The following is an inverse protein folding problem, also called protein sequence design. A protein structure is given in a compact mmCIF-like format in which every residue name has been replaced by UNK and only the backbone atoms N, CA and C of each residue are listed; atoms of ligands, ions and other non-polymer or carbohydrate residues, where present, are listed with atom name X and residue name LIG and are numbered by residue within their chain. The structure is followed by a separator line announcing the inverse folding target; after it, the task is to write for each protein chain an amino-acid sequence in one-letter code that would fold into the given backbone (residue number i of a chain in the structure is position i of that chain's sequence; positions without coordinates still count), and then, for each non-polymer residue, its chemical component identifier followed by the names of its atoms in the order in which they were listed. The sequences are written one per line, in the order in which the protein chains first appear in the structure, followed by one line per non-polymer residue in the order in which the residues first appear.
data_IF_971465436442
#
_entry.id   IF_971465436442
#
_cell.length_a   1.000
_cell.length_b   1.000
_cell.length_c   1.000
_cell.angle_alpha   90.00
_cell.angle_beta   90.00
_cell.angle_gamma   90.00
#
_symmetry.space_group_name_H-M   'P 1'
#
loop_
_entity.id
_entity.type
_entity.pdbx_description
1 polymer ?
#
# COMPACT_ATOMS: atom_id res chain seq x y z
N UNK A 1 -12.05 0.01 11.43
CA UNK A 1 -11.98 -1.32 10.24
C UNK A 1 -10.88 -0.86 9.52
N UNK A 2 -9.55 -1.46 9.48
CA UNK A 2 -8.39 -1.24 8.84
C UNK A 2 -9.20 -0.70 7.14
N UNK A 3 -10.00 -2.00 6.88
CA UNK A 3 -10.50 -1.78 5.45
C UNK A 3 -11.31 -0.53 5.04
N UNK A 4 -11.61 0.17 6.02
CA UNK A 4 -12.35 1.51 5.89
C UNK A 4 -11.42 2.87 5.96
N UNK A 5 -10.57 2.45 6.78
CA UNK A 5 -9.03 3.72 7.30
C UNK A 5 -8.87 3.80 5.89
N UNK A 6 -8.41 2.73 5.42
CA UNK A 6 -7.50 2.57 3.98
C UNK A 6 -8.23 3.18 2.92
N UNK A 7 -9.81 2.72 2.47
CA UNK A 7 -10.22 3.41 1.42
C UNK A 7 -10.76 4.94 1.50
N UNK A 8 -11.19 5.77 2.78
CA UNK A 8 -11.00 6.69 3.25
C UNK A 8 -9.12 7.51 2.73
N UNK A 9 -8.65 6.87 3.05
CA UNK A 9 -7.06 7.56 2.92
C UNK A 9 -6.87 7.51 1.54
N UNK A 10 -7.28 6.49 0.32
CA UNK A 10 -6.53 6.37 -1.05
C UNK A 10 -7.58 7.43 -1.65
N UNK A 11 -9.01 7.41 -1.14
CA UNK A 11 -10.13 8.83 -1.68
C UNK A 11 -9.53 10.06 -1.33
N UNK A 12 -9.01 10.67 -0.43
CA UNK A 12 -8.64 11.79 0.11
C UNK A 12 -7.14 11.80 -1.06
N UNK A 13 -6.14 11.08 -1.39
CA UNK A 13 -5.10 11.18 -1.55
C UNK A 13 -5.53 11.32 -3.14
N UNK A 14 -6.04 10.65 -3.48
CA UNK A 14 -6.65 11.12 -5.16
C UNK A 14 -7.20 12.37 -5.53
N UNK A 15 -8.03 12.48 -4.65
CA UNK A 15 -8.54 13.78 -4.59
C UNK A 15 -7.58 14.79 -4.88
N UNK A 16 -6.70 14.99 -3.79
CA UNK A 16 -5.55 16.74 -3.71
C UNK A 16 -4.53 15.76 -4.73
N UNK A 17 -4.62 15.08 -5.31
CA UNK A 17 -3.42 15.01 -6.47
C UNK A 17 -4.72 14.72 -8.32
N UNK A 18 -5.87 15.23 -8.05
CA UNK A 18 -6.23 15.61 -9.16
C UNK A 18 -6.30 14.65 -9.92
N UNK A 19 -6.43 13.09 -9.34
CA UNK A 19 -6.76 11.94 -10.07
C UNK A 19 -7.74 11.18 -10.10
N UNK A 20 -8.49 10.82 -10.91
CA UNK A 20 -10.15 9.99 -10.83
C UNK A 20 -9.64 8.86 -10.40
N UNK A 21 -11.27 9.07 -8.95
CA UNK A 21 -11.07 7.69 -8.90
C UNK A 21 -12.49 7.02 -8.89
N UNK A 22 -13.52 7.40 -10.07
CA UNK A 22 -14.50 6.85 -10.70
C UNK A 22 -14.08 5.76 -10.79
N UNK A 23 -15.42 4.67 -10.59
CA UNK A 23 -15.29 3.55 -10.75
C UNK A 23 -14.33 2.45 -9.69
N UNK A 24 -13.30 3.16 -8.68
CA UNK A 24 -12.50 2.15 -7.98
C UNK A 24 -13.02 2.26 -6.79
N UNK A 25 -13.06 1.03 -5.80
CA UNK A 25 -13.33 0.51 -5.19
C UNK A 25 -12.22 -0.05 -4.25
N UNK A 26 -12.93 0.04 -3.04
CA UNK A 26 -11.41 -1.11 -1.97
C UNK A 26 -12.04 -2.30 -1.78
N UNK A 27 -11.52 -3.39 -1.77
CA UNK A 27 -12.28 -4.39 -1.66
C UNK A 27 -10.79 -5.45 -1.10
N UNK A 28 -11.24 -6.31 -0.56
CA UNK A 28 -10.88 -7.25 0.47
C UNK A 28 -9.57 -8.16 -0.67
N UNK A 29 -8.66 -8.28 -0.23
CA UNK A 29 -7.38 -9.25 -0.83
C UNK A 29 -7.79 -10.43 -1.00
N UNK A 30 -7.98 -11.58 -1.96
CA UNK A 30 -8.23 -12.99 -1.92
C UNK A 30 -6.54 -13.61 -2.32
N UNK A 31 -7.06 -15.19 -2.53
CA UNK A 31 -5.50 -16.14 -3.11
C UNK A 31 -5.80 -15.42 -4.09
N UNK A 32 -6.61 -15.39 -5.15
CA UNK A 32 -6.13 -15.62 -6.90
C UNK A 32 -5.74 -14.03 -7.22
N UNK A 33 -5.43 -13.00 -5.75
CA UNK A 33 -4.84 -11.91 -6.43
C UNK A 33 -3.54 -11.96 -6.34
N UNK A 34 -2.78 -13.13 -5.41
CA UNK A 34 -1.75 -13.78 -5.36
C UNK A 34 -1.20 -13.78 -6.48
N UNK A 35 -1.77 -14.54 -7.56
CA UNK A 35 -1.85 -15.53 -8.66
C UNK A 35 -1.81 -14.20 -9.51
N UNK A 36 -2.53 -13.52 -9.63
CA UNK A 36 -2.93 -12.28 -10.92
C UNK A 36 -1.76 -11.25 -10.98
N UNK A 37 -1.35 -10.67 -9.92
CA UNK A 37 -0.80 -9.68 -9.67
C UNK A 37 0.66 -10.28 -9.56
N UNK A 38 2.01 -9.37 -10.25
CA UNK A 38 3.40 -9.71 -9.77
C UNK A 38 3.84 -9.15 -8.46
N UNK A 39 3.29 -8.14 -8.02
CA UNK A 39 3.73 -7.20 -6.81
C UNK A 39 2.60 -7.21 -5.53
N UNK A 40 2.70 -7.59 -4.56
CA UNK A 40 1.63 -7.10 -3.91
C UNK A 40 2.59 -6.32 -2.73
N UNK A 41 2.27 -5.07 -2.80
CA UNK A 41 2.90 -4.07 -1.75
C UNK A 41 2.08 -3.77 -0.58
N UNK A 42 2.47 -3.99 0.38
CA UNK A 42 1.62 -3.35 1.71
C UNK A 42 2.39 -2.40 2.25
N UNK A 43 1.51 -1.63 3.39
CA UNK A 43 2.01 -0.04 3.84
C UNK A 43 2.46 0.22 5.53
N UNK A 44 2.09 -1.05 5.79
CA UNK A 44 3.14 -1.07 7.22
C UNK A 44 2.61 -2.97 7.52
N UNK A 45 3.15 -2.80 8.31
CA UNK A 45 3.96 -4.66 9.11
C UNK A 45 2.59 -5.14 9.27
N UNK A 46 1.63 -4.71 9.74
CA UNK A 46 0.23 -4.96 10.01
C UNK A 46 -0.51 -5.88 8.85
N UNK A 47 -0.28 -4.98 7.85
CA UNK A 47 -1.10 -4.90 6.18
C UNK A 47 -0.33 -6.95 5.98
N UNK A 48 0.94 -6.11 6.06
CA UNK A 48 1.86 -8.14 6.07
C UNK A 48 1.32 -9.32 6.57
N UNK A 49 0.96 -8.86 8.18
CA UNK A 49 0.33 -10.10 8.75
C UNK A 49 -1.04 -10.52 8.26
N UNK A 50 -2.00 -9.48 7.79
CA UNK A 50 -3.26 -10.06 7.32
C UNK A 50 -2.73 -10.46 6.35
N UNK A 51 -1.87 -10.22 5.05
CA UNK A 51 -2.01 -10.60 4.03
C UNK A 51 -1.25 -12.17 4.21
N UNK A 52 -1.07 -12.61 5.19
CA UNK A 52 -0.12 -14.08 5.41
C UNK A 52 -1.29 -15.18 4.99
N UNK A 53 -2.28 -14.78 5.70
CA UNK A 53 -3.89 -15.89 5.22
C UNK A 53 -4.36 -16.11 3.94
N UNK A 54 -3.66 -15.41 2.70
CA UNK A 54 -3.80 -14.99 1.47
C UNK A 54 -2.50 -15.68 0.74
N UNK A 55 -1.29 -15.69 1.43
CA UNK A 55 -0.26 -15.85 0.28
C UNK A 55 0.51 -16.90 1.08
N UNK A 56 0.80 -17.29 2.26
CA UNK A 56 1.37 -18.21 3.24
C UNK A 56 3.06 -17.66 3.61
N UNK A 57 3.39 -18.47 3.07
CA UNK A 57 5.11 -17.78 3.05
C UNK A 57 5.75 -17.29 2.13
N UNK A 58 4.65 -16.86 0.97
CA UNK A 58 4.81 -15.98 -0.11
C UNK A 58 5.75 -16.87 -0.96
N UNK A 59 5.90 -17.78 -1.39
CA UNK A 59 6.93 -18.53 -2.74
C UNK A 59 7.21 -17.99 -3.42
N UNK A 60 6.73 -17.28 -4.08
CA UNK A 60 7.13 -16.70 -5.35
C UNK A 60 7.50 -15.04 -4.78
N UNK A 61 7.57 -14.58 -4.25
CA UNK A 61 8.72 -13.29 -3.26
C UNK A 61 7.69 -12.09 -3.80
N UNK A 62 6.36 -12.14 -4.04
CA UNK A 62 5.73 -11.35 -4.64
C UNK A 62 5.26 -10.17 -3.13
N UNK A 63 5.27 -10.56 -2.19
CA UNK A 63 4.88 -9.03 -1.07
C UNK A 63 6.15 -8.42 -0.46
N UNK A 64 5.79 -7.35 -0.51
CA UNK A 64 6.95 -6.17 -0.10
C UNK A 64 6.33 -4.96 0.74
N UNK A 65 7.05 -4.28 1.68
CA UNK A 65 6.48 -3.17 2.02
C UNK A 65 6.87 -1.70 1.54
N UNK A 66 5.68 -0.66 1.20
CA UNK A 66 5.80 -0.10 0.18
C UNK A 66 7.37 0.94 0.11
N UNK A 67 7.81 0.89 1.89
CA UNK A 67 8.79 2.01 2.50
C UNK A 67 10.09 1.21 1.98
N UNK A 68 9.69 -0.06 2.02
CA UNK A 68 11.39 -1.16 2.10
C UNK A 68 12.34 -0.71 0.44
N UNK A 69 11.41 0.17 -0.49
CA UNK A 69 12.43 0.39 -1.78
C UNK A 69 12.88 1.87 -1.54
N UNK A 70 12.66 2.68 -0.19
CA UNK A 70 13.61 3.66 -0.30
C UNK A 70 14.57 3.45 0.64
N UNK A 71 15.50 4.77 1.13
CA UNK A 71 16.59 4.77 2.00
C UNK A 71 16.30 4.16 3.09
N UNK A 72 15.04 4.64 3.96
CA UNK A 72 14.68 4.23 5.42
C UNK A 72 13.32 3.62 5.27
N UNK A 73 13.56 2.27 5.08
CA UNK A 73 12.32 1.20 5.33
C UNK A 73 11.56 1.67 7.02
N UNK A 74 10.56 2.16 6.91
CA UNK A 74 9.53 1.88 7.89
C UNK A 74 8.36 1.89 7.25
N UNK A 75 7.12 1.86 8.23
CA UNK A 75 5.45 1.79 8.33
C UNK A 75 4.90 3.03 7.23
N UNK A 76 4.11 2.76 6.58
CA UNK A 76 3.88 3.98 6.04
C UNK A 76 2.97 4.85 7.37
N UNK A 77 3.02 5.76 7.23
CA UNK A 77 2.19 6.87 8.84
C UNK A 77 0.25 6.53 8.48
N UNK A 78 0.04 6.32 9.17
CA UNK A 78 -1.72 6.02 9.16
C UNK A 78 -2.00 7.62 9.91
N UNK A 79 -2.59 8.29 9.06
CA UNK A 79 -3.54 8.96 9.89
C UNK A 79 -4.48 9.39 10.50
N UNK A 80 -5.01 8.30 10.91
CA UNK A 80 -5.52 7.49 11.58
C UNK A 80 -5.29 7.11 13.06
N UNK A 81 -4.00 7.48 13.50
CA UNK A 81 -3.42 7.08 14.32
C UNK A 81 -2.60 8.53 14.82
N UNK A 82 -1.96 8.74 13.89
CA UNK A 82 -1.36 10.32 13.59
C UNK A 82 -1.95 11.49 14.02
N UNK A 83 -3.20 11.67 13.25
CA UNK A 83 -3.38 12.78 12.79
C UNK A 83 -3.28 13.67 11.92
N UNK A 84 -2.70 13.54 11.34
CA UNK A 84 -1.46 13.72 10.11
C UNK A 84 -1.41 13.30 8.64
N UNK A 85 -1.99 13.49 7.89
CA UNK A 85 -2.36 13.46 6.62
C UNK A 85 -1.03 13.37 5.87
N UNK A 86 -0.46 14.56 5.85
CA UNK A 86 0.64 15.26 4.89
C UNK A 86 1.86 14.29 5.36
N UNK A 87 1.84 13.14 6.65
CA UNK A 87 2.80 12.89 6.57
C UNK A 87 2.57 11.47 5.92
N UNK A 88 1.69 10.60 5.68
CA UNK A 88 1.10 9.40 4.93
C UNK A 88 1.29 9.86 3.88
N UNK A 89 1.09 10.93 3.20
CA UNK A 89 1.18 11.70 1.90
C UNK A 89 2.41 11.93 1.45
N UNK A 90 3.52 11.94 2.30
CA UNK A 90 4.78 12.47 2.17
C UNK A 90 5.43 10.98 2.01
N UNK A 91 5.05 9.80 2.84
CA UNK A 91 5.51 8.32 2.49
C UNK A 91 5.39 7.80 1.33
N UNK A 92 3.97 8.02 1.12
CA UNK A 92 3.51 6.75 -0.08
C UNK A 92 3.61 8.08 -1.30
N UNK A 93 4.46 9.04 -1.37
CA UNK A 93 4.96 9.62 -2.48
C UNK A 93 6.64 9.14 -2.70
N UNK A 94 6.99 9.03 -1.64
CA UNK A 94 8.66 8.93 -1.34
C UNK A 94 8.44 7.24 -2.02
N UNK A 95 7.41 6.54 -1.29
CA UNK A 95 7.63 5.07 -1.34
C UNK A 95 7.68 4.73 -3.12
N UNK A 96 6.53 4.96 -3.44
CA UNK A 96 5.63 5.07 -4.82
C UNK A 96 6.82 5.48 -5.95
N UNK A 97 7.75 6.55 -5.44
CA UNK A 97 9.02 6.71 -6.81
C UNK A 97 9.81 6.19 -6.75
N UNK A 98 10.10 5.18 -4.93
CA UNK A 98 11.76 4.48 -5.34
C UNK A 98 10.83 2.79 -5.75
N UNK A 99 9.89 2.77 -5.88
CA UNK A 99 8.79 1.56 -6.13
C UNK A 99 8.77 1.32 -7.58
N UNK A 100 8.73 2.61 -8.06
CA UNK A 100 8.97 2.99 -9.91
C UNK A 100 9.90 3.15 -10.47
N UNK A 101 11.14 3.72 -9.61
CA UNK A 101 12.88 3.93 -10.14
C UNK A 101 13.03 2.04 -10.21
N UNK A 102 12.61 1.52 -9.09
CA UNK A 102 13.13 -0.12 -8.89
C UNK A 102 12.29 -0.90 -10.07
N UNK A 103 11.20 -0.12 -10.79
CA UNK A 103 10.15 -0.84 -12.10
C UNK A 103 11.40 -0.89 -13.05
N UNK A 104 11.73 0.46 -13.04
CA UNK A 104 12.42 1.03 -14.98
C UNK A 104 13.39 0.33 -15.13
N UNK A 105 14.34 -0.07 -13.73
CA UNK A 105 15.60 -0.75 -14.00
C UNK A 105 15.73 -2.11 -14.61
#
# INVERSE_FOLDING_TARGET
DLHLSIRRQRQMCIRDSAISCVGKTARQMTRQDYDTYDYLVAMDRSNLRDMARFVGNDPLHKVSLLMSYTSTPHDVADPWFTGNFEDTWRDVLAGCTALLERLCQ
#
